data_IF_079657074170
#
_entry.id   IF_079657074170
#
_cell.length_a   1.000
_cell.length_b   1.000
_cell.length_c   1.000
_cell.angle_alpha   90.00
_cell.angle_beta   90.00
_cell.angle_gamma   90.00
#
_symmetry.space_group_name_H-M   'P 1'
#
loop_
_entity.id
_entity.type
_entity.pdbx_description
1 polymer ?
#
# COMPACT_ATOMS: atom_id res chain seq x y z
N UNK A 1 -0.72 16.53 -1.59
CA UNK A 1 -1.70 16.40 -2.77
C UNK A 1 -0.69 15.59 -3.77
N UNK A 2 -0.95 14.44 -4.36
CA UNK A 2 -0.33 14.38 -5.67
C UNK A 2 -0.01 15.43 -6.45
N UNK A 3 1.29 15.20 -6.82
CA UNK A 3 1.82 16.04 -8.88
C UNK A 3 1.01 15.18 -9.61
N UNK A 4 1.29 16.45 -10.55
CA UNK A 4 0.53 15.51 -12.27
C UNK A 4 1.62 14.14 -12.08
N UNK A 5 2.73 13.96 -11.53
CA UNK A 5 3.38 12.64 -11.56
C UNK A 5 2.69 11.77 -11.18
N UNK A 6 2.31 11.63 -10.37
CA UNK A 6 1.77 10.74 -10.07
C UNK A 6 0.38 9.98 -10.86
N UNK A 7 -0.24 11.13 -11.99
CA UNK A 7 -1.06 10.59 -12.84
C UNK A 7 -0.25 10.13 -13.93
N UNK A 8 0.68 10.84 -14.59
CA UNK A 8 1.44 10.65 -15.49
C UNK A 8 2.22 9.24 -15.69
N UNK A 9 2.58 8.74 -14.56
CA UNK A 9 3.29 7.36 -14.18
C UNK A 9 2.99 6.66 -12.93
N UNK A 10 1.78 6.04 -13.05
CA UNK A 10 1.30 5.42 -11.95
C UNK A 10 1.86 4.48 -11.79
N UNK A 11 2.34 3.97 -10.33
CA UNK A 11 2.87 2.06 -10.06
C UNK A 11 1.74 1.35 -10.63
N UNK A 12 2.55 -0.16 -11.01
CA UNK A 12 1.75 -1.30 -11.40
C UNK A 12 1.42 -1.83 -10.41
N UNK A 13 0.08 -1.96 -9.52
CA UNK A 13 -0.39 -2.37 -8.82
C UNK A 13 -0.40 -4.30 -9.19
N UNK A 14 0.38 -4.93 -8.14
CA UNK A 14 0.31 -6.26 -8.18
C UNK A 14 -0.34 -7.12 -6.96
N UNK A 15 -1.91 -7.64 -6.80
CA UNK A 15 -2.37 -7.86 -5.64
C UNK A 15 -2.21 -9.29 -5.55
N UNK A 16 -0.91 -10.02 -6.06
CA UNK A 16 0.18 -11.09 -5.72
C UNK A 16 1.24 -11.14 -5.49
N UNK A 17 1.82 -9.68 -4.70
CA UNK A 17 2.99 -9.65 -4.79
C UNK A 17 3.60 -9.06 -2.87
N UNK A 18 3.84 -9.61 -2.33
CA UNK A 18 3.94 -8.77 -1.14
C UNK A 18 3.46 -10.27 0.02
N UNK A 19 3.61 -10.01 1.27
CA UNK A 19 2.91 -11.34 2.56
C UNK A 19 1.75 -10.59 3.28
N UNK A 20 1.32 -9.51 2.46
CA UNK A 20 0.23 -8.63 3.35
C UNK A 20 -0.92 -9.58 2.76
N UNK A 21 -2.26 -8.93 3.38
CA UNK A 21 -3.52 -9.04 2.33
C UNK A 21 -4.43 -8.22 2.60
N UNK A 22 -5.12 -7.95 1.63
CA UNK A 22 -6.46 -6.62 1.58
C UNK A 22 -7.42 -7.47 2.62
N UNK A 23 -7.51 -6.41 3.55
CA UNK A 23 -8.65 -6.54 4.78
C UNK A 23 -9.78 -5.63 4.24
N UNK A 24 -11.12 -5.59 4.64
CA UNK A 24 -12.53 -4.85 4.36
C UNK A 24 -12.59 -4.03 4.94
N UNK A 25 -12.37 -4.14 6.59
CA UNK A 25 -11.87 -3.48 7.85
C UNK A 25 -11.07 -3.77 8.54
N UNK A 26 -10.31 -2.67 8.65
CA UNK A 26 -8.99 -2.41 9.82
C UNK A 26 -10.01 -0.82 10.08
N UNK A 27 -10.24 -0.56 11.28
CA UNK A 27 -11.21 0.44 12.27
C UNK A 27 -12.44 0.66 11.23
N UNK A 28 -12.64 0.02 10.75
CA UNK A 28 -14.01 0.65 9.26
C UNK A 28 -13.56 1.13 7.93
N UNK A 29 -11.88 0.96 8.00
CA UNK A 29 -11.36 1.11 6.38
C UNK A 29 -10.69 0.01 5.67
N UNK A 30 -10.62 -0.14 4.83
CA UNK A 30 -10.52 -1.10 3.94
C UNK A 30 -8.52 -0.94 4.00
N UNK A 31 -8.02 -1.92 4.11
CA UNK A 31 -6.61 -1.72 3.75
C UNK A 31 -5.60 -3.19 3.92
N UNK A 32 -4.49 -2.81 3.52
CA UNK A 32 -3.60 -3.78 3.00
C UNK A 32 -2.65 -4.12 4.70
N UNK A 33 -2.90 -5.45 5.09
CA UNK A 33 -2.23 -5.51 6.31
C UNK A 33 -0.98 -6.60 6.32
N UNK A 34 0.13 -6.50 6.38
CA UNK A 34 1.09 -7.50 6.28
C UNK A 34 2.47 -7.07 7.61
N UNK A 35 2.74 -8.07 8.15
CA UNK A 35 3.57 -8.70 9.68
C UNK A 35 2.99 -9.73 10.48
N UNK A 36 3.48 -9.27 11.22
CA UNK A 36 2.66 -10.95 12.42
C UNK A 36 1.90 -10.21 13.18
N UNK A 37 1.14 -11.29 13.50
CA UNK A 37 -0.47 -10.34 14.02
C UNK A 37 -0.55 -10.06 15.80
N UNK A 38 1.01 -10.64 16.41
CA UNK A 38 1.28 -10.57 17.47
C UNK A 38 2.17 -9.20 17.54
N UNK A 39 1.99 -8.23 16.50
CA UNK A 39 3.01 -6.97 16.60
C UNK A 39 2.46 -5.83 17.43
N UNK A 40 2.89 -5.28 18.71
CA UNK A 40 2.43 -4.34 19.26
C UNK A 40 1.94 -2.95 19.06
N UNK A 41 2.87 -2.84 17.49
CA UNK A 41 3.14 -1.70 16.82
C UNK A 41 2.77 -1.68 15.41
N UNK A 42 2.17 -0.53 14.91
CA UNK A 42 2.24 -0.70 13.12
C UNK A 42 2.55 0.48 12.78
N UNK A 43 3.02 0.30 11.54
CA UNK A 43 3.52 1.77 10.61
C UNK A 43 2.13 1.94 9.56
N UNK A 44 1.37 2.97 9.46
CA UNK A 44 0.73 2.97 8.82
C UNK A 44 0.93 4.33 7.76
N UNK A 45 0.85 3.59 6.17
CA UNK A 45 0.80 4.43 5.30
C UNK A 45 -0.37 4.99 4.77
N UNK A 46 -0.88 6.01 4.59
CA UNK A 46 -2.00 6.62 3.77
C UNK A 46 -0.99 7.45 2.63
N UNK A 47 -1.93 7.26 1.58
CA UNK A 47 -1.85 7.22 -0.10
C UNK A 47 -2.92 8.61 -0.27
N UNK A 48 -3.04 9.30 -0.94
CA UNK A 48 -3.96 9.91 -1.60
C UNK A 48 -4.43 9.45 -2.97
N UNK A 49 -3.21 8.46 -3.83
CA UNK A 49 -4.06 8.28 -4.96
C UNK A 49 -4.26 6.76 -5.66
N UNK A 50 -3.11 5.78 -4.47
CA UNK A 50 -2.95 4.62 -5.38
C UNK A 50 -3.51 3.43 -4.21
N UNK A 51 -4.04 4.21 -3.45
CA UNK A 51 -4.84 2.98 -2.61
C UNK A 51 -4.45 1.33 -1.96
N UNK A 52 -5.34 0.58 -2.04
CA UNK A 52 -4.82 -0.34 -0.84
C UNK A 52 -4.27 -1.31 -1.27
N UNK A 53 -3.74 -1.71 -2.12
CA UNK A 53 -3.07 -2.54 -3.02
C UNK A 53 -1.06 -2.50 -2.16
N UNK A 54 -0.64 -3.54 -2.18
CA UNK A 54 0.98 -3.61 -2.23
C UNK A 54 1.25 -2.47 -2.80
N UNK A 55 1.68 -1.50 -2.14
CA UNK A 55 2.41 -0.27 -3.57
C UNK A 55 3.88 -1.07 -3.92
N UNK A 56 3.91 -0.60 -4.88
CA UNK A 56 5.32 -1.42 -5.48
C UNK A 56 5.80 0.52 -5.09
N UNK A 57 6.73 0.62 -4.01
CA UNK A 57 7.28 1.92 -3.62
C UNK A 57 8.53 1.43 -4.64
N UNK A 58 8.95 2.65 -5.53
CA UNK A 58 9.67 2.30 -6.31
C UNK A 58 11.57 1.85 -6.00
N UNK A 59 11.98 0.79 -6.03
CA UNK A 59 13.18 -0.03 -6.39
C UNK A 59 13.73 1.39 -7.53
N UNK A 60 14.42 2.40 -7.45
CA UNK A 60 15.45 2.75 -8.41
C UNK A 60 16.53 1.88 -8.57
N UNK A 61 15.75 1.14 -9.37
CA UNK A 61 17.00 0.23 -10.69
C UNK A 61 17.76 1.38 -11.23
N UNK A 62 19.33 1.69 -11.10
CA UNK A 62 20.11 2.02 -12.26
C UNK A 62 19.79 1.55 -13.74
#
# INVERSE_FOLDING_TARGET
MASSQCCDNPPALIPACGKGKVVDSFGGLKAYVAGPEDSKAAVVLVADVFGFEAPILRYHSL
#
